data_IF_168160841387
#
_entry.id   IF_168160841387
#
_cell.length_a   1.000
_cell.length_b   1.000
_cell.length_c   1.000
_cell.angle_alpha   90.00
_cell.angle_beta   90.00
_cell.angle_gamma   90.00
#
_symmetry.space_group_name_H-M   'P 1'
#
loop_
_entity.id
_entity.type
_entity.pdbx_description
1 polymer ?
#
# COMPACT_ATOMS: atom_id res chain seq x y z
N UNK A 1 13.79 20.02 24.28
CA UNK A 1 14.10 20.73 22.59
C UNK A 1 13.46 19.32 22.27
N UNK A 2 12.68 19.47 20.94
CA UNK A 2 12.89 18.48 20.21
C UNK A 2 13.51 18.35 19.18
N UNK A 3 13.79 17.23 18.88
CA UNK A 3 14.56 16.64 17.73
C UNK A 3 13.94 17.30 16.47
N UNK A 4 14.73 17.99 15.23
CA UNK A 4 13.98 18.88 14.23
C UNK A 4 13.70 17.53 13.01
N UNK A 5 14.10 15.80 13.45
CA UNK A 5 13.47 14.97 12.40
C UNK A 5 12.07 14.65 13.39
N UNK A 6 11.25 15.29 13.70
CA UNK A 6 10.53 14.85 14.62
C UNK A 6 9.19 15.00 13.29
N UNK A 7 8.46 14.30 12.32
CA UNK A 7 7.72 14.45 12.25
C UNK A 7 6.21 14.08 12.22
N UNK A 8 4.94 14.58 12.65
CA UNK A 8 3.91 14.52 12.75
C UNK A 8 3.20 13.83 11.72
N UNK A 9 2.51 13.24 11.76
CA UNK A 9 1.68 12.60 10.71
C UNK A 9 0.32 11.73 11.15
N UNK A 10 -0.78 11.99 9.96
CA UNK A 10 -1.83 11.47 10.42
C UNK A 10 -2.15 10.61 10.19
N UNK A 11 -3.07 9.11 10.59
CA UNK A 11 -3.11 8.08 9.96
C UNK A 11 -4.58 8.37 8.50
N UNK A 12 -3.50 8.45 7.26
CA UNK A 12 -4.11 8.20 6.67
C UNK A 12 -5.49 6.84 6.50
N UNK A 13 -4.88 6.05 6.60
CA UNK A 13 -6.13 4.92 6.93
C UNK A 13 -7.23 4.79 7.48
N UNK A 14 -7.03 5.46 8.76
CA UNK A 14 -8.26 5.84 9.58
C UNK A 14 -9.03 6.78 9.32
N UNK A 15 -9.10 7.63 7.70
CA UNK A 15 -9.90 8.04 7.47
C UNK A 15 -11.37 7.86 6.40
N UNK A 16 -12.59 7.50 7.32
CA UNK A 16 -13.27 6.68 6.02
C UNK A 16 -13.90 7.04 5.01
N UNK A 17 -12.95 8.37 4.64
CA UNK A 17 -13.73 9.29 3.34
C UNK A 17 -12.92 9.07 2.13
N UNK A 18 -11.34 8.39 2.98
CA UNK A 18 -10.42 7.98 1.90
C UNK A 18 -11.03 6.72 1.20
N UNK A 19 -11.69 6.18 1.58
CA UNK A 19 -11.92 4.29 1.32
C UNK A 19 -12.29 4.25 0.20
N UNK A 20 -13.13 5.18 -0.48
CA UNK A 20 -13.43 4.68 -2.18
C UNK A 20 -11.75 5.13 -2.69
N UNK A 21 -11.26 6.06 -2.35
CA UNK A 21 -9.90 6.14 -3.02
C UNK A 21 -8.74 4.93 -3.03
N UNK A 22 -9.05 4.11 -1.72
CA UNK A 22 -8.28 3.30 -1.42
C UNK A 22 -8.67 2.11 -2.16
N UNK A 23 -10.29 1.95 -2.53
CA UNK A 23 -10.64 0.62 -2.95
C UNK A 23 -9.99 0.79 -4.43
N UNK A 24 -10.39 2.05 -5.07
CA UNK A 24 -10.14 2.47 -6.32
C UNK A 24 -8.46 2.16 -6.86
N UNK A 25 -7.47 1.92 -5.66
CA UNK A 25 -5.99 1.33 -5.83
C UNK A 25 -6.10 0.56 -5.64
N UNK A 26 -6.76 -0.28 -4.74
CA UNK A 26 -6.78 -1.47 -4.42
C UNK A 26 -7.27 -2.40 -5.76
N UNK A 27 -8.37 -2.10 -6.60
CA UNK A 27 -9.01 -2.90 -7.43
C UNK A 27 -7.87 -3.01 -8.97
N UNK A 28 -7.56 -1.53 -8.88
CA UNK A 28 -6.48 -1.55 -10.13
C UNK A 28 -5.00 -2.51 -9.91
N UNK A 29 -4.35 -2.34 -8.70
CA UNK A 29 -3.70 -3.14 -8.24
C UNK A 29 -3.62 -4.60 -8.36
N UNK A 30 -4.99 -4.91 -7.95
CA UNK A 30 -5.05 -6.51 -7.84
C UNK A 30 -5.77 -7.05 -9.81
N UNK A 31 -5.92 -5.68 -10.53
CA UNK A 31 -6.16 -6.53 -11.74
C UNK A 31 -5.22 -5.93 -12.82
N UNK A 32 -4.06 -5.49 -12.61
CA UNK A 32 -2.51 -5.98 -13.15
C UNK A 32 -1.98 -6.88 -13.50
N UNK A 33 -2.30 -7.38 -14.37
CA UNK A 33 -1.45 -8.82 -14.62
C UNK A 33 0.20 -9.56 -15.16
N UNK A 34 0.79 -7.90 -14.90
CA UNK A 34 2.21 -7.94 -15.00
C UNK A 34 3.02 -8.22 -14.02
N UNK A 35 1.95 -7.51 -12.92
CA UNK A 35 3.13 -7.54 -11.87
C UNK A 35 3.17 -8.91 -10.88
N UNK A 36 3.98 -9.48 -10.35
CA UNK A 36 4.05 -10.10 -9.34
C UNK A 36 3.25 -10.05 -7.67
N UNK A 37 3.34 -10.52 -7.07
CA UNK A 37 2.44 -10.55 -5.92
C UNK A 37 3.18 -9.62 -4.79
N UNK A 38 4.67 -9.85 -4.76
CA UNK A 38 4.85 -8.76 -4.34
C UNK A 38 5.05 -7.62 -4.72
N UNK A 39 5.02 -6.88 -5.99
CA UNK A 39 5.16 -5.93 -6.46
C UNK A 39 3.96 -4.94 -6.39
N UNK A 40 2.53 -6.52 -5.99
CA UNK A 40 1.32 -5.77 -6.08
C UNK A 40 0.96 -5.28 -4.23
N UNK A 41 1.73 -5.99 -3.31
CA UNK A 41 1.97 -5.84 -1.70
C UNK A 41 3.05 -4.28 -1.73
N UNK A 42 3.79 -4.31 -2.14
CA UNK A 42 4.59 -3.44 -2.30
C UNK A 42 3.85 -1.75 -2.82
N UNK A 43 3.16 -1.92 -3.45
CA UNK A 43 2.58 -0.67 -4.30
C UNK A 43 1.02 -0.53 -3.42
N UNK A 44 0.67 -1.43 -2.28
CA UNK A 44 -0.39 -0.80 -1.06
C UNK A 44 0.46 -0.70 0.15
N UNK A 45 1.55 -0.62 0.45
CA UNK A 45 2.23 -0.75 1.67
C UNK A 45 2.49 -1.62 2.61
N UNK A 46 2.14 -2.86 1.66
CA UNK A 46 2.09 -4.33 2.07
C UNK A 46 3.69 -5.04 2.29
N UNK A 47 4.39 -5.39 3.63
CA UNK A 47 5.37 -6.26 3.36
C UNK A 47 5.63 -7.72 2.48
N UNK A 48 6.56 -7.69 1.85
CA UNK A 48 6.60 -9.25 1.24
C UNK A 48 6.63 -10.33 1.82
N UNK A 49 5.83 -11.20 0.99
CA UNK A 49 5.42 -12.80 1.53
C UNK A 49 6.45 -13.61 0.67
N UNK A 50 6.77 -14.86 1.49
CA UNK A 50 7.51 -16.03 1.00
C UNK A 50 6.77 -16.46 -0.33
N UNK A 51 7.58 -16.87 -1.27
CA UNK A 51 7.55 -17.37 -3.02
C UNK A 51 6.42 -16.12 -3.83
N UNK A 52 6.06 -15.06 -2.69
CA UNK A 52 5.77 -13.49 -3.75
C UNK A 52 6.12 -12.77 -4.75
N UNK A 53 7.16 -13.31 -5.39
CA UNK A 53 7.72 -13.21 -6.61
C UNK A 53 7.61 -13.94 -7.95
N UNK A 54 6.15 -14.25 -7.71
CA UNK A 54 5.17 -15.23 -8.86
C UNK A 54 4.35 -13.98 -9.68
N UNK A 55 4.13 -14.42 -10.57
CA UNK A 55 3.08 -13.45 -11.27
C UNK A 55 1.71 -14.59 -11.36
N UNK A 56 0.93 -14.28 -11.07
CA UNK A 56 -0.53 -14.70 -10.67
C UNK A 56 -1.67 -14.55 -11.84
#
# INVERSE_FOLDING_TARGET
>A
MFDESLKLSYNKDDISALASKRENIWSRVQNCNFMTINEKRAAVGLSPILDGNKIV
#
